data_IF_311382994685
#
_entry.id   IF_311382994685
#
_cell.length_a   1.000
_cell.length_b   1.000
_cell.length_c   1.000
_cell.angle_alpha   90.00
_cell.angle_beta   90.00
_cell.angle_gamma   90.00
#
_symmetry.space_group_name_H-M   'P 1'
#
loop_
_entity.id
_entity.type
_entity.pdbx_description
1 polymer ?
#
# COMPACT_ATOMS: atom_id res chain seq x y z
N UNK A 1 35.36 51.77 13.21
CA UNK A 1 33.98 50.75 14.07
C UNK A 1 32.88 51.36 13.63
N UNK A 2 32.65 52.62 12.63
CA UNK A 2 30.96 52.25 12.57
C UNK A 2 30.88 51.66 10.82
N UNK A 3 32.10 51.32 10.10
CA UNK A 3 31.94 50.65 8.65
C UNK A 3 31.81 49.35 9.24
N UNK A 4 32.80 48.57 10.10
CA UNK A 4 32.88 47.44 10.68
C UNK A 4 31.13 46.79 11.58
N UNK A 5 30.75 47.57 11.40
CA UNK A 5 29.43 46.91 12.48
C UNK A 5 28.46 47.04 10.88
N UNK A 6 28.29 48.27 10.29
CA UNK A 6 27.53 47.91 9.02
C UNK A 6 27.73 46.63 8.52
N UNK A 7 28.90 46.25 7.92
CA UNK A 7 28.96 44.87 7.43
C UNK A 7 28.80 43.82 7.89
N UNK A 8 28.82 43.83 9.62
CA UNK A 8 28.36 42.69 9.98
C UNK A 8 26.82 42.86 10.03
N UNK A 9 26.28 43.82 10.36
CA UNK A 9 24.90 43.83 10.14
C UNK A 9 24.41 43.36 8.79
N UNK A 10 24.79 43.97 7.71
CA UNK A 10 24.61 43.45 6.68
C UNK A 10 24.61 41.83 5.92
N UNK A 11 25.81 41.25 6.16
CA UNK A 11 25.95 39.90 6.47
C UNK A 11 24.92 38.65 7.43
N UNK A 12 24.51 39.32 8.45
CA UNK A 12 23.41 38.71 9.60
C UNK A 12 22.03 39.17 8.76
N UNK A 13 21.65 39.91 8.29
CA UNK A 13 20.65 40.28 7.68
C UNK A 13 20.45 39.54 6.37
N UNK A 14 21.54 39.23 5.70
CA UNK A 14 21.41 38.12 4.30
C UNK A 14 21.56 36.82 4.67
N UNK A 15 21.97 36.48 6.12
CA UNK A 15 21.49 34.73 7.03
C UNK A 15 20.60 34.79 6.99
N UNK A 16 19.43 36.00 7.91
CA UNK A 16 18.18 35.45 8.19
C UNK A 16 17.25 35.52 6.98
N UNK A 17 17.60 35.90 5.75
CA UNK A 17 16.44 36.32 4.56
C UNK A 17 16.65 34.84 4.24
N UNK A 18 18.18 34.07 4.65
CA UNK A 18 18.11 32.27 3.28
C UNK A 18 17.52 31.46 4.25
N UNK A 19 17.89 31.62 5.63
CA UNK A 19 16.75 30.59 6.95
C UNK A 19 15.67 30.95 6.73
N UNK A 20 14.80 31.61 6.18
CA UNK A 20 13.04 31.50 6.38
C UNK A 20 12.84 31.60 5.25
N UNK A 21 13.81 31.09 3.57
CA UNK A 21 13.21 30.90 2.64
C UNK A 21 12.41 29.17 2.66
N UNK A 22 11.39 29.14 2.66
CA UNK A 22 10.42 28.21 2.74
C UNK A 22 11.36 27.21 1.78
N UNK A 23 12.01 25.83 2.15
CA UNK A 23 12.50 24.82 1.33
C UNK A 23 11.76 24.67 -0.30
N UNK A 24 12.66 25.17 -1.22
CA UNK A 24 11.83 24.71 -2.18
C UNK A 24 10.87 23.58 -2.33
N UNK A 25 9.67 23.48 -2.41
CA UNK A 25 8.80 22.19 -2.08
C UNK A 25 9.52 21.47 -3.11
N UNK A 26 9.81 20.34 -2.87
CA UNK A 26 10.92 19.41 -3.40
C UNK A 26 9.39 18.91 -4.76
N UNK A 27 10.02 18.80 -5.64
CA UNK A 27 9.27 19.36 -6.93
C UNK A 27 8.34 17.46 -6.77
N UNK A 28 7.45 17.35 -6.31
CA UNK A 28 7.00 15.98 -6.52
C UNK A 28 6.91 15.28 -7.93
N UNK A 29 7.55 14.23 -8.11
CA UNK A 29 7.93 13.54 -8.98
C UNK A 29 6.96 12.24 -9.53
N UNK A 30 5.56 12.48 -9.47
CA UNK A 30 4.54 11.36 -9.94
C UNK A 30 5.17 10.02 -10.80
N UNK A 31 4.94 9.01 -10.58
CA UNK A 31 5.59 7.59 -11.14
C UNK A 31 4.81 8.05 -12.29
N UNK A 32 5.08 7.15 -13.50
CA UNK A 32 4.71 7.19 -14.91
C UNK A 32 4.06 5.81 -14.69
N UNK A 33 2.71 5.95 -15.68
CA UNK A 33 1.67 5.11 -15.77
C UNK A 33 1.18 4.94 -16.73
N UNK A 34 0.38 3.78 -17.36
CA UNK A 34 -0.21 3.39 -18.39
C UNK A 34 -1.54 2.75 -17.95
N UNK A 35 -2.85 3.75 -18.38
CA UNK A 35 -3.68 3.45 -17.98
C UNK A 35 -4.94 3.07 -18.92
N UNK A 36 -5.27 1.62 -18.73
CA UNK A 36 -6.18 1.21 -20.08
C UNK A 36 -7.42 0.96 -19.33
N UNK A 37 -8.66 1.72 -19.95
CA UNK A 37 -10.19 1.58 -19.92
C UNK A 37 -10.46 0.67 -20.16
N UNK A 38 -11.69 0.41 -19.49
CA UNK A 38 -12.44 -1.19 -20.39
C UNK A 38 -12.90 -1.11 -21.64
N UNK A 39 -13.23 0.71 -22.17
CA UNK A 39 -13.30 0.48 -23.71
C UNK A 39 -12.43 0.24 -24.47
N UNK A 40 -11.07 -0.34 -24.00
CA UNK A 40 -10.00 -0.43 -24.75
C UNK A 40 -9.12 1.17 -25.07
N UNK A 41 -9.73 2.29 -24.28
CA UNK A 41 -8.90 3.38 -24.33
C UNK A 41 -7.44 3.49 -23.59
N UNK A 42 -6.02 3.45 -23.99
CA UNK A 42 -5.34 3.59 -23.69
C UNK A 42 -4.51 4.96 -23.06
N UNK A 43 -4.52 5.15 -21.87
CA UNK A 43 -3.28 6.41 -21.81
C UNK A 43 -2.24 6.40 -21.20
N UNK A 44 -1.37 7.09 -21.58
CA UNK A 44 0.16 7.35 -21.49
C UNK A 44 0.78 8.33 -20.63
N UNK A 45 1.01 8.01 -19.22
CA UNK A 45 1.13 9.65 -18.34
C UNK A 45 1.63 9.44 -16.95
N UNK A 46 0.81 9.74 -16.02
CA UNK A 46 2.04 9.76 -14.66
C UNK A 46 0.38 9.67 -13.44
N UNK A 47 0.69 8.90 -12.75
CA UNK A 47 -0.60 8.46 -11.23
C UNK A 47 -0.38 10.04 -10.25
N UNK A 48 -1.35 10.82 -10.56
CA UNK A 48 -1.26 12.04 -9.69
C UNK A 48 -2.06 11.56 -8.27
N UNK A 49 -1.71 10.62 -8.11
CA UNK A 49 -2.31 10.37 -6.52
C UNK A 49 -0.78 8.95 -6.14
N UNK A 50 -1.14 9.10 -4.58
CA UNK A 50 -0.60 7.84 -4.16
C UNK A 50 -1.24 6.59 -4.26
N UNK A 51 -0.45 5.46 -4.84
CA UNK A 51 -1.28 4.03 -5.07
C UNK A 51 -1.58 3.65 -3.91
N UNK A 52 -1.55 4.14 -2.42
CA UNK A 52 -2.47 3.88 -1.32
C UNK A 52 -3.93 4.25 -1.19
N UNK A 53 -4.21 5.63 -2.08
CA UNK A 53 -5.49 6.00 -1.89
C UNK A 53 -6.32 6.21 -3.28
N UNK A 54 -5.96 4.56 -4.12
CA UNK A 54 -6.35 4.11 -4.84
C UNK A 54 -8.01 3.44 -4.75
N UNK A 55 -8.79 3.77 -4.10
CA UNK A 55 -10.10 3.54 -3.34
C UNK A 55 -11.04 3.92 -5.06
N UNK A 56 -11.92 4.78 -4.90
CA UNK A 56 -13.14 4.64 -5.62
C UNK A 56 -12.50 5.53 -7.03
N UNK A 57 -11.44 5.88 -6.54
CA UNK A 57 -11.28 6.59 -8.22
C UNK A 57 -9.44 6.48 -7.92
N UNK A 58 -8.62 6.77 -9.30
CA UNK A 58 -7.49 7.24 -9.40
C UNK A 58 -6.84 8.53 -10.21
N UNK A 59 -6.38 9.34 -9.53
CA UNK A 59 -6.05 10.57 -10.89
C UNK A 59 -4.75 10.82 -11.36
N UNK A 60 -5.20 10.81 -12.80
CA UNK A 60 -3.86 10.90 -13.76
C UNK A 60 -3.61 11.55 -15.07
N UNK A 61 -2.72 12.30 -15.45
CA UNK A 61 -2.25 13.57 -16.03
C UNK A 61 -1.70 12.80 -17.45
N UNK A 62 -1.81 13.14 -18.39
CA UNK A 62 -0.73 12.77 -19.76
C UNK A 62 0.89 13.45 -19.81
N UNK A 63 0.46 14.23 -18.57
CA UNK A 63 1.98 15.07 -18.84
C UNK A 63 2.24 15.25 -17.17
N UNK A 64 3.82 15.04 -16.93
CA UNK A 64 4.24 15.27 -14.89
C UNK A 64 3.31 16.75 -14.62
N UNK A 65 3.47 17.56 -14.99
CA UNK A 65 2.86 19.09 -14.54
C UNK A 65 1.24 19.29 -15.26
N UNK A 66 0.48 18.16 -15.77
CA UNK A 66 -0.71 18.47 -16.43
C UNK A 66 -2.01 18.72 -15.50
N UNK A 67 -3.22 18.53 -16.05
CA UNK A 67 -4.35 18.63 -14.86
C UNK A 67 -5.00 17.68 -14.50
N UNK A 68 -5.26 17.56 -13.11
CA UNK A 68 -5.60 15.57 -13.20
C UNK A 68 -6.91 15.80 -13.42
N UNK A 69 -6.94 14.51 -14.46
CA UNK A 69 -8.10 13.87 -14.52
C UNK A 69 -8.74 12.67 -13.53
N UNK A 70 -9.82 12.56 -13.18
CA UNK A 70 -10.14 11.44 -12.25
C UNK A 70 -10.88 10.86 -13.41
N UNK A 71 -10.32 9.35 -12.80
CA UNK A 71 -11.44 8.00 -13.18
C UNK A 71 -11.66 7.33 -12.15
N UNK A 72 -13.06 6.27 -12.26
CA UNK A 72 -13.77 5.32 -11.45
C UNK A 72 -12.91 4.27 -11.64
N UNK A 73 -12.66 3.57 -10.42
CA UNK A 73 -11.93 2.42 -10.87
C UNK A 73 -12.42 0.85 -11.13
N UNK A 74 -14.01 1.65 -11.17
CA UNK A 74 -14.77 0.45 -11.70
C UNK A 74 -14.82 0.33 -13.61
N UNK A 75 -13.84 1.82 -13.79
CA UNK A 75 -14.03 1.98 -15.53
C UNK A 75 -12.48 1.21 -15.80
N UNK A 76 -11.51 0.98 -15.29
CA UNK A 76 -10.68 0.65 -15.41
C UNK A 76 -10.50 -0.99 -15.53
N UNK A 77 -9.64 -1.13 -17.12
CA UNK A 77 -9.37 -2.46 -17.09
C UNK A 77 -8.00 -2.66 -16.51
N UNK A 78 -6.89 -1.90 -16.40
CA UNK A 78 -5.33 -1.89 -16.01
C UNK A 78 -4.87 -1.09 -16.13
N UNK A 79 -4.28 -0.98 -14.91
CA UNK A 79 -3.05 0.78 -14.52
C UNK A 79 -1.52 -0.30 -14.14
N UNK A 80 -0.72 0.06 -15.18
CA UNK A 80 0.72 -0.02 -15.02
C UNK A 80 1.41 1.09 -14.31
N UNK A 81 2.27 0.64 -13.69
CA UNK A 81 2.96 2.30 -13.00
C UNK A 81 4.51 1.64 -12.59
N UNK A 82 5.29 2.35 -13.09
CA UNK A 82 6.58 2.56 -12.92
C UNK A 82 6.95 2.19 -11.35
N UNK A 83 7.94 1.82 -10.64
CA UNK A 83 8.38 1.98 -9.19
C UNK A 83 7.30 2.09 -8.31
N UNK A 84 5.82 1.34 -8.29
CA UNK A 84 4.96 1.63 -7.78
C UNK A 84 5.37 1.47 -6.29
N UNK A 85 6.14 0.19 -5.89
CA UNK A 85 6.38 -0.22 -4.82
C UNK A 85 8.38 0.61 -4.35
N UNK A 86 8.64 1.63 -5.15
CA UNK A 86 9.64 1.97 -4.56
C UNK A 86 11.19 0.96 -4.97
N UNK A 87 10.84 -0.25 -5.54
CA UNK A 87 11.74 -1.79 -5.54
C UNK A 87 12.41 -0.98 -7.11
N UNK A 88 11.96 -0.50 -7.60
CA UNK A 88 12.29 -0.31 -8.99
C UNK A 88 11.45 -0.67 -10.28
N UNK A 89 10.28 -1.59 -9.78
CA UNK A 89 9.78 -2.47 -10.83
C UNK A 89 8.57 -1.77 -11.19
N UNK A 90 8.03 -2.36 -12.34
CA UNK A 90 6.79 -2.02 -12.62
C UNK A 90 5.28 -3.27 -11.86
N UNK A 91 4.33 -2.40 -12.18
CA UNK A 91 3.22 -3.27 -11.33
C UNK A 91 1.92 -3.07 -12.11
N UNK A 92 1.38 -4.38 -12.36
CA UNK A 92 -0.50 -3.73 -12.80
C UNK A 92 -0.97 -4.37 -11.87
N UNK A 93 -1.41 -3.14 -11.64
CA UNK A 93 -2.85 -2.87 -11.02
C UNK A 93 -4.28 -3.10 -12.15
N UNK A 94 -4.99 -4.77 -11.36
CA UNK A 94 -7.00 -4.93 -12.24
C UNK A 94 -7.50 -4.79 -11.13
N UNK A 95 -8.61 -4.31 -11.37
CA UNK A 95 -9.81 -4.51 -10.36
C UNK A 95 -9.82 -5.72 -9.79
N UNK A 96 -10.02 -5.56 -8.79
CA UNK A 96 -11.08 -6.88 -8.07
C UNK A 96 -12.44 -6.32 -7.92
N UNK A 97 -13.40 -7.62 -8.68
CA UNK A 97 -14.79 -6.83 -8.45
C UNK A 97 -15.26 -8.37 -7.84
N UNK A 98 -14.70 -9.07 -7.10
CA UNK A 98 -15.73 -9.95 -6.21
C UNK A 98 -16.07 -9.50 -4.84
N UNK A 99 -15.92 -8.64 -4.19
CA UNK A 99 -16.47 -7.68 -3.64
C UNK A 99 -17.40 -6.40 -4.46
N UNK A 100 -18.58 -6.31 -4.79
CA UNK A 100 -19.25 -5.53 -5.88
C UNK A 100 -19.27 -3.65 -4.69
N UNK A 101 -19.34 -4.47 -3.20
CA UNK A 101 -19.71 -3.55 -2.14
C UNK A 101 -18.19 -2.50 -1.92
N UNK A 102 -17.21 -3.00 -2.26
CA UNK A 102 -15.58 -2.56 -1.78
C UNK A 102 -14.41 -2.82 -3.09
N UNK A 103 -15.23 -2.36 -4.24
CA UNK A 103 -13.53 -2.75 -5.77
C UNK A 103 -12.45 -2.32 -5.05
N UNK A 104 -11.63 -2.95 -5.15
CA UNK A 104 -10.21 -2.29 -5.26
C UNK A 104 -9.34 -3.09 -6.17
N UNK A 105 -8.11 -1.93 -6.65
CA UNK A 105 -7.40 -2.59 -7.45
C UNK A 105 -5.92 -3.23 -6.49
N UNK A 106 -5.65 -3.90 -7.12
CA UNK A 106 -4.74 -5.53 -6.64
C UNK A 106 -3.89 -5.65 -7.48
N UNK A 107 -2.41 -5.64 -7.11
CA UNK A 107 -1.32 -6.16 -8.15
C UNK A 107 -2.08 -8.07 -7.74
N UNK A 108 -1.33 -8.89 -8.69
CA UNK A 108 -0.96 -10.45 -8.57
C UNK A 108 0.24 -10.23 -8.13
N UNK A 109 0.91 -11.26 -7.10
CA UNK A 109 1.88 -11.29 -6.50
C UNK A 109 2.55 -12.94 -6.48
N UNK A 110 1.33 -13.70 -7.21
CA UNK A 110 1.61 -15.40 -6.76
C UNK A 110 0.72 -15.83 -7.51
N UNK A 111 1.52 -16.70 -8.70
CA UNK A 111 0.49 -17.60 -9.87
C UNK A 111 1.26 -18.84 -9.57
N UNK A 112 0.06 -19.95 -8.81
CA UNK A 112 0.26 -21.60 -8.71
C UNK A 112 -0.28 -21.80 -9.67
N UNK A 113 -0.55 -23.48 -9.61
CA UNK A 113 -1.58 -24.47 -10.27
C UNK A 113 -2.76 -24.19 -9.63
N UNK A 114 -3.21 -23.83 -8.64
CA UNK A 114 -4.60 -23.84 -8.00
C UNK A 114 -4.53 -21.99 -7.64
N UNK A 115 -3.85 -21.64 -6.93
CA UNK A 115 -3.78 -20.77 -5.97
C UNK A 115 -3.22 -19.19 -6.66
N UNK A 116 -4.32 -18.31 -6.51
CA UNK A 116 -3.89 -16.97 -7.36
C UNK A 116 -3.84 -15.52 -5.82
N UNK A 117 -2.69 -15.34 -5.88
CA UNK A 117 -2.12 -14.37 -5.08
C UNK A 117 -2.24 -12.74 -5.11
N UNK A 118 -2.47 -12.03 -4.11
CA UNK A 118 -3.14 -10.44 -5.17
C UNK A 118 -2.66 -9.76 -3.91
N UNK A 119 -1.90 -8.09 -3.83
CA UNK A 119 -1.62 -7.45 -3.27
C UNK A 119 -2.63 -6.31 -3.22
N UNK A 120 -2.76 -5.59 -2.14
CA UNK A 120 -3.32 -3.84 -2.35
C UNK A 120 -3.08 -3.02 -1.60
N UNK A 121 -2.52 -2.02 -1.94
CA UNK A 121 -1.84 -0.85 -1.44
C UNK A 121 -3.19 -0.16 -0.70
N UNK A 122 -2.92 0.39 0.44
CA UNK A 122 -3.89 0.82 0.92
C UNK A 122 -3.57 1.85 2.24
N UNK A 123 -4.16 2.70 2.57
CA UNK A 123 -4.06 3.54 3.72
C UNK A 123 -5.05 2.73 5.40
N UNK A 124 -4.25 2.61 5.66
CA UNK A 124 -4.61 2.58 7.34
C UNK A 124 -5.35 3.41 7.91
N UNK A 125 -6.82 3.41 8.42
CA UNK A 125 -6.93 4.25 9.18
C UNK A 125 -7.42 3.60 10.48
N UNK A 126 -6.99 3.95 11.52
CA UNK A 126 -6.51 3.30 12.72
C UNK A 126 -7.95 4.44 13.68
N UNK A 127 -8.87 4.59 13.63
CA UNK A 127 -9.27 4.95 14.67
C UNK A 127 -9.50 4.51 16.56
N UNK A 128 -8.73 5.13 16.95
CA UNK A 128 -9.19 4.58 18.67
C UNK A 128 -9.85 5.72 19.06
N UNK A 129 -10.85 5.51 19.38
CA UNK A 129 -11.66 6.23 20.53
C UNK A 129 -13.42 6.32 19.75
N UNK A 130 -14.15 5.60 20.05
CA UNK A 130 -15.94 6.23 20.27
C UNK A 130 -15.84 6.68 21.77
N UNK A 131 -16.71 7.36 22.04
CA UNK A 131 -17.82 8.77 21.89
C UNK A 131 -17.55 9.85 23.03
N UNK A 132 -17.79 10.75 22.34
CA UNK A 132 -18.04 11.93 22.80
C UNK A 132 -19.64 11.69 23.20
N UNK A 133 -20.01 12.04 24.39
CA UNK A 133 -21.45 12.71 24.85
C UNK A 133 -21.32 14.07 24.65
N UNK A 134 -20.23 14.85 25.13
CA UNK A 134 -19.96 15.99 25.11
C UNK A 134 -19.18 16.83 23.80
N UNK A 135 -19.03 16.55 22.85
CA UNK A 135 -18.66 17.40 21.94
C UNK A 135 -17.16 17.14 21.78
N UNK A 136 -17.03 16.75 20.60
CA UNK A 136 -15.54 16.65 20.27
C UNK A 136 -14.29 15.82 21.17
N UNK A 137 -14.01 14.72 20.56
CA UNK A 137 -12.36 14.55 19.79
C UNK A 137 -12.89 12.83 18.68
N UNK A 138 -12.37 13.12 17.84
CA UNK A 138 -11.77 12.23 16.91
C UNK A 138 -10.41 12.23 16.44
N UNK A 139 -9.26 12.49 16.71
CA UNK A 139 -8.06 12.38 15.97
C UNK A 139 -7.60 10.39 15.09
N UNK A 140 -7.91 11.04 13.98
CA UNK A 140 -7.78 9.93 12.97
C UNK A 140 -6.48 9.12 12.53
N UNK A 141 -6.11 8.55 13.02
CA UNK A 141 -4.41 8.33 12.71
C UNK A 141 -4.23 7.52 11.44
N UNK A 142 -3.96 8.06 10.15
CA UNK A 142 -3.15 7.16 9.15
C UNK A 142 -2.61 6.74 9.14
N UNK A 143 -2.02 5.20 8.76
CA UNK A 143 -0.74 4.84 8.45
C UNK A 143 -1.23 4.03 6.76
N UNK A 144 -0.03 5.00 5.92
CA UNK A 144 0.55 5.29 5.47
C UNK A 144 1.56 3.80 4.46
N UNK A 145 1.95 3.30 3.55
CA UNK A 145 2.53 2.34 3.26
C UNK A 145 1.47 0.89 3.96
N UNK A 146 0.26 0.21 3.81
CA UNK A 146 0.13 -0.36 4.23
C UNK A 146 -0.32 -1.74 3.16
N UNK A 147 -0.20 -2.78 2.97
CA UNK A 147 -0.39 -3.69 2.14
C UNK A 147 -1.40 -4.79 2.76
N UNK A 148 -2.75 -5.06 1.79
CA UNK A 148 -3.22 -6.43 1.92
C UNK A 148 -3.36 -7.30 1.60
N UNK A 149 -2.80 -8.60 1.91
CA UNK A 149 -2.71 -9.79 0.91
C UNK A 149 -3.90 -10.78 0.90
N UNK A 150 -4.28 -10.88 -0.32
CA UNK A 150 -5.63 -11.82 -0.57
C UNK A 150 -4.81 -12.79 -1.23
N UNK A 151 -5.74 -14.17 -1.24
CA UNK A 151 -5.91 -15.63 -2.07
C UNK A 151 -7.49 -15.29 -3.11
N UNK A 152 -7.07 -16.28 -4.34
CA UNK A 152 -7.99 -17.12 -4.52
C UNK A 152 -7.44 -18.55 -4.48
N UNK A 153 -9.09 -19.70 -4.67
CA UNK A 153 -8.23 -20.53 -5.40
C UNK A 153 -8.68 -21.46 -6.06
N UNK A 154 -8.53 -21.44 -7.40
CA UNK A 154 -9.43 -22.07 -8.55
C UNK A 154 -10.45 -20.94 -9.40
N UNK A 155 -9.78 -19.83 -9.46
CA UNK A 155 -11.62 -19.03 -9.53
C UNK A 155 -12.50 -18.39 -8.44
N UNK A 156 -12.23 -19.09 -7.20
CA UNK A 156 -13.07 -18.96 -6.31
C UNK A 156 -13.09 -17.49 -5.60
N UNK A 157 -13.69 -17.29 -4.25
CA UNK A 157 -13.47 -16.33 -3.89
C UNK A 157 -12.12 -16.04 -2.81
N UNK A 158 -12.28 -14.04 -3.16
CA UNK A 158 -11.13 -13.64 -2.90
C UNK A 158 -11.27 -13.85 -1.30
N UNK A 159 -9.95 -14.29 -0.52
CA UNK A 159 -9.85 -14.04 0.86
C UNK A 159 -8.38 -13.40 1.50
N UNK A 160 -8.80 -12.46 2.07
CA UNK A 160 -7.96 -11.72 2.74
C UNK A 160 -7.30 -12.64 3.87
N UNK A 161 -5.86 -12.91 3.82
CA UNK A 161 -4.94 -13.74 4.55
C UNK A 161 -4.01 -13.11 5.82
N UNK A 162 -3.27 -11.69 5.16
CA UNK A 162 -2.26 -11.08 5.71
C UNK A 162 -2.38 -9.27 5.41
N UNK A 163 -1.76 -8.90 6.70
CA UNK A 163 -1.53 -7.23 6.47
C UNK A 163 0.16 -6.55 6.55
N UNK A 164 0.55 -6.18 6.36
CA UNK A 164 2.07 -5.76 6.62
C UNK A 164 1.82 -3.96 6.00
N UNK A 165 2.31 -3.31 7.36
CA UNK A 165 3.20 -2.31 7.74
C UNK A 165 4.23 -1.89 7.18
N UNK A 166 4.62 -1.28 5.99
CA UNK A 166 6.06 -0.69 5.48
C UNK A 166 6.95 -0.14 6.83
N UNK A 167 5.96 0.70 7.24
CA UNK A 167 6.94 1.33 8.64
C UNK A 167 7.47 0.39 9.60
N UNK A 168 8.66 -0.43 10.08
CA UNK A 168 9.45 -1.34 10.77
C UNK A 168 8.77 -0.70 12.10
N UNK A 169 9.01 0.30 12.43
CA UNK A 169 8.81 0.62 13.71
C UNK A 169 7.38 0.83 13.99
N UNK A 170 6.57 0.72 12.94
CA UNK A 170 4.70 0.47 13.39
C UNK A 170 4.59 -0.88 13.05
N UNK A 171 5.07 -1.74 11.81
CA UNK A 171 4.74 -3.09 12.33
C UNK A 171 5.68 -3.99 13.42
N UNK A 172 6.46 -3.83 13.91
CA UNK A 172 7.44 -4.34 15.31
C UNK A 172 6.43 -3.71 16.58
N UNK A 173 5.76 -2.75 16.43
CA UNK A 173 4.92 -2.32 17.60
C UNK A 173 3.45 -3.29 17.73
N UNK A 174 2.81 -3.05 16.45
CA UNK A 174 1.80 -4.01 16.19
C UNK A 174 1.83 -5.52 16.27
N UNK A 175 2.82 -6.10 16.01
CA UNK A 175 2.31 -7.30 15.44
C UNK A 175 4.11 -8.48 16.00
N UNK A 176 4.24 -8.50 17.54
CA UNK A 176 4.69 -9.42 18.28
C UNK A 176 4.10 -10.61 18.58
N UNK A 177 3.77 -11.27 17.55
CA UNK A 177 2.93 -12.73 17.69
C UNK A 177 3.68 -13.88 17.97
N UNK A 178 3.51 -14.33 19.51
CA UNK A 178 4.30 -15.97 19.71
C UNK A 178 3.86 -16.55 18.48
N UNK A 179 4.49 -17.72 18.74
CA UNK A 179 4.38 -18.55 17.84
C UNK A 179 2.74 -19.22 17.77
N UNK A 180 2.35 -19.54 19.17
CA UNK A 180 0.47 -19.94 19.82
C UNK A 180 0.09 -18.63 19.11
N UNK A 181 0.08 -17.67 19.04
CA UNK A 181 -0.79 -16.25 18.10
C UNK A 181 -0.70 -16.55 16.80
N UNK A 182 0.58 -16.62 16.21
CA UNK A 182 1.13 -16.65 14.82
C UNK A 182 0.01 -17.86 14.32
N UNK A 183 0.08 -18.92 14.66
CA UNK A 183 -0.75 -20.41 14.35
C UNK A 183 -2.20 -20.38 14.73
N UNK A 184 -2.54 -19.54 15.77
CA UNK A 184 -4.20 -19.21 15.92
C UNK A 184 -4.36 -18.34 14.66
N UNK A 185 -3.90 -17.34 13.88
CA UNK A 185 -3.95 -16.34 13.32
C UNK A 185 -4.54 -17.08 11.75
N UNK A 186 -3.24 -17.92 11.23
CA UNK A 186 -3.80 -18.81 10.36
C UNK A 186 -4.36 -19.62 9.51
N UNK A 187 -4.43 -20.81 11.23
CA UNK A 187 -5.73 -21.45 11.17
C UNK A 187 -7.19 -20.01 11.07
N UNK A 188 -7.16 -19.34 11.33
CA UNK A 188 -8.40 -18.66 11.03
C UNK A 188 -8.61 -18.40 9.75
N UNK A 189 -7.43 -17.86 8.94
CA UNK A 189 -7.41 -17.40 8.03
C UNK A 189 -7.69 -17.89 6.71
N UNK A 190 -7.17 -19.78 7.22
CA UNK A 190 -7.07 -20.70 6.25
C UNK A 190 -7.97 -21.80 6.78
N UNK A 191 -9.12 -21.28 7.33
CA UNK A 191 -9.95 -22.43 8.24
C UNK A 191 -10.18 -23.29 7.06
N UNK A 192 -10.38 -23.54 5.97
CA UNK A 192 -10.85 -24.31 5.40
C UNK A 192 -9.46 -25.02 4.42
N UNK A 193 -7.79 -24.96 4.75
CA UNK A 193 -6.95 -25.82 4.46
C UNK A 193 -6.13 -25.25 6.12
N UNK A 194 -6.54 -26.35 6.91
CA UNK A 194 -5.52 -26.97 7.81
C UNK A 194 -4.19 -26.84 7.64
N UNK A 195 -4.17 -28.01 6.74
CA UNK A 195 -2.48 -28.53 5.76
C UNK A 195 -1.76 -27.20 5.93
N UNK A 196 -2.20 -25.57 5.91
CA UNK A 196 -1.28 -24.67 6.04
C UNK A 196 -0.70 -24.44 7.42
N UNK A 197 -1.57 -24.35 8.13
CA UNK A 197 -0.86 -23.90 9.58
C UNK A 197 -0.30 -25.13 9.92
N UNK A 198 -0.16 -26.45 9.69
CA UNK A 198 0.43 -27.76 9.96
C UNK A 198 2.01 -27.25 9.58
N UNK A 199 2.39 -27.16 8.27
CA UNK A 199 3.07 -26.70 7.24
C UNK A 199 4.53 -25.63 7.97
N UNK A 200 3.21 -24.79 8.56
CA UNK A 200 3.95 -23.83 9.01
C UNK A 200 4.64 -23.84 10.55
N UNK A 201 3.82 -24.77 11.43
CA UNK A 201 4.30 -25.25 12.55
C UNK A 201 5.47 -26.02 12.34
N UNK A 202 5.07 -27.07 11.49
CA UNK A 202 6.51 -28.05 11.03
C UNK A 202 7.82 -27.40 10.49
N UNK A 203 7.73 -26.66 9.39
CA UNK A 203 8.58 -25.48 9.17
C UNK A 203 9.39 -24.28 10.09
N UNK A 204 8.51 -24.38 11.69
CA UNK A 204 9.12 -23.27 12.40
C UNK A 204 9.09 -22.04 11.59
N UNK A 205 8.41 -21.43 10.87
CA UNK A 205 8.27 -20.22 10.39
C UNK A 205 7.38 -19.25 11.50
N UNK A 206 8.84 -18.01 11.47
CA UNK A 206 8.28 -17.41 12.68
C UNK A 206 7.14 -15.98 11.53
N UNK A 207 6.88 -15.52 12.29
CA UNK A 207 5.86 -13.93 11.90
C UNK A 207 6.44 -12.63 11.05
N UNK A 208 8.01 -12.50 11.37
CA UNK A 208 9.17 -12.19 10.77
C UNK A 208 9.24 -12.82 9.29
N UNK A 209 9.73 -13.55 9.60
CA UNK A 209 9.33 -14.30 8.00
C UNK A 209 8.42 -14.45 7.14
N UNK A 210 7.24 -14.42 7.55
CA UNK A 210 6.11 -14.22 6.89
C UNK A 210 5.77 -12.61 6.40
N UNK A 211 6.27 -11.65 7.10
CA UNK A 211 6.00 -10.18 7.01
C UNK A 211 7.01 -9.70 5.74
N UNK A 212 8.43 -10.52 5.77
CA UNK A 212 9.49 -10.33 4.97
C UNK A 212 9.02 -11.15 3.57
N UNK A 213 8.17 -11.88 3.60
CA UNK A 213 7.44 -12.63 2.19
C UNK A 213 6.22 -13.37 2.12
N UNK A 214 4.68 -12.60 2.15
CA UNK A 214 3.82 -13.23 3.03
C UNK A 214 3.04 -14.39 1.60
N UNK A 215 4.06 -14.50 0.46
CA UNK A 215 3.65 -15.29 -0.19
C UNK A 215 4.51 -16.68 0.10
N UNK A 216 5.21 -17.11 1.11
CA UNK A 216 5.25 -18.55 1.37
C UNK A 216 4.13 -19.07 2.15
N UNK A 217 2.74 -18.52 2.79
CA UNK A 217 1.63 -18.97 3.05
C UNK A 217 1.20 -19.44 1.35
N UNK A 218 0.77 -18.95 0.17
CA UNK A 218 0.17 -19.23 -0.82
C UNK A 218 1.11 -20.19 -1.43
N UNK A 219 2.72 -20.07 -1.78
CA UNK A 219 2.85 -21.78 -2.22
C UNK A 219 2.99 -22.80 -1.16
N UNK A 220 2.55 -22.71 0.54
CA UNK A 220 2.47 -23.96 1.30
C UNK A 220 0.98 -24.07 0.57
N UNK A 221 -0.30 -23.17 0.42
CA UNK A 221 -1.11 -23.69 0.23
C UNK A 221 -1.33 -24.28 -1.52
N UNK A 222 -1.19 -24.00 -2.03
CA UNK A 222 -1.32 -24.33 -3.65
C UNK A 222 -0.58 -25.98 -4.08
N UNK A 223 0.59 -26.09 -2.86
CA UNK A 223 1.35 -27.61 -2.93
C UNK A 223 0.55 -28.43 -2.42
N UNK A 224 -0.30 -28.20 -1.10
CA UNK A 224 -1.68 -28.64 -0.62
C UNK A 224 -2.91 -29.06 -1.35
N UNK A 225 -2.99 -28.48 -2.33
CA UNK A 225 -3.91 -28.63 -3.36
C UNK A 225 -3.67 -29.88 -4.30
N UNK A 226 -2.33 -30.01 -4.09
CA UNK A 226 -1.60 -31.13 -5.31
C UNK A 226 -1.92 -32.57 -5.09
#
# INVERSE_FOLDING_TARGET
MKKLLFIIFLMVFSFATIANAKKPKEKVSWPKAVLTLKDGTVLNGYLQNDIHFMKKNIYFSETQNGKDVKYKIVDIKSLVVDNAMQDGKKRTFVLNEDDPTFPFMATEIYKGKHVTGYMQPFAFESSTHSRSFTGIWTNNTVYLGCRGYHYMVDSGKHVYYWMLFEDKKINSKREKYSQKKLLKKIKDKFKDYPAVAEEVEKRGLTAEQIHEDPTILLEILDKSLQ
#
